data_IF_744482925575
#
_entry.id   IF_744482925575
#
_cell.length_a   1.000
_cell.length_b   1.000
_cell.length_c   1.000
_cell.angle_alpha   90.00
_cell.angle_beta   90.00
_cell.angle_gamma   90.00
#
_symmetry.space_group_name_H-M   'P 1'
#
loop_
_entity.id
_entity.type
_entity.pdbx_description
1 polymer ?
#
# COMPACT_ATOMS: atom_id res chain seq x y z
N UNK A 1 -47.93 -49.27 -9.90
CA UNK A 1 -46.56 -48.47 -8.77
C UNK A 1 -45.08 -48.38 -8.49
N UNK A 2 -45.02 -48.03 -10.30
CA UNK A 2 -43.35 -48.24 -10.57
C UNK A 2 -43.03 -46.55 -11.34
N UNK A 3 -43.66 -45.40 -11.53
CA UNK A 3 -43.94 -44.47 -11.96
C UNK A 3 -43.63 -43.35 -10.88
N UNK A 4 -43.99 -43.60 -9.94
CA UNK A 4 -43.16 -42.19 -8.95
C UNK A 4 -41.89 -41.97 -8.28
N UNK A 5 -40.91 -43.33 -8.15
CA UNK A 5 -39.76 -43.01 -7.62
C UNK A 5 -39.00 -42.68 -8.58
N UNK A 6 -39.06 -42.94 -10.15
CA UNK A 6 -38.61 -41.89 -11.22
C UNK A 6 -38.35 -40.70 -10.70
N UNK A 7 -39.45 -39.91 -10.81
CA UNK A 7 -39.41 -38.35 -10.39
C UNK A 7 -38.52 -37.60 -9.76
N UNK A 8 -39.47 -38.64 -8.22
CA UNK A 8 -37.97 -38.09 -6.99
C UNK A 8 -36.76 -38.12 -7.11
N UNK A 9 -36.10 -39.12 -7.84
CA UNK A 9 -34.76 -39.51 -8.19
C UNK A 9 -34.14 -38.39 -9.20
N UNK A 10 -34.67 -37.85 -10.58
CA UNK A 10 -34.09 -36.89 -10.91
C UNK A 10 -34.49 -35.25 -10.55
N UNK A 11 -35.23 -35.08 -9.86
CA UNK A 11 -35.57 -33.93 -9.07
C UNK A 11 -34.36 -33.67 -7.87
N UNK A 12 -34.05 -34.90 -7.35
CA UNK A 12 -32.93 -34.83 -6.48
C UNK A 12 -31.25 -34.82 -7.09
N UNK A 13 -31.18 -35.34 -8.25
CA UNK A 13 -30.34 -35.33 -8.88
C UNK A 13 -30.09 -33.99 -9.55
N UNK A 14 -30.96 -33.07 -9.82
CA UNK A 14 -31.14 -32.00 -10.52
C UNK A 14 -30.58 -31.02 -9.52
N UNK A 15 -31.61 -30.77 -8.27
CA UNK A 15 -31.06 -30.31 -7.01
C UNK A 15 -29.41 -30.10 -6.70
N UNK A 16 -28.92 -31.25 -6.82
CA UNK A 16 -27.74 -31.66 -5.86
C UNK A 16 -26.26 -31.15 -7.64
N UNK A 17 -27.13 -31.15 -8.57
CA UNK A 17 -26.29 -30.62 -10.03
C UNK A 17 -26.42 -29.13 -9.78
N UNK A 18 -27.74 -28.16 -8.83
CA UNK A 18 -28.02 -27.00 -9.03
C UNK A 18 -26.55 -26.26 -8.18
N UNK A 19 -26.30 -27.21 -6.59
CA UNK A 19 -25.97 -26.80 -5.64
C UNK A 19 -24.21 -27.02 -6.00
N UNK A 20 -23.81 -27.78 -6.62
CA UNK A 20 -22.17 -28.11 -7.67
C UNK A 20 -22.20 -27.34 -8.13
N UNK A 21 -22.66 -26.78 -9.29
CA UNK A 21 -22.56 -25.75 -10.00
C UNK A 21 -22.43 -24.16 -8.99
N UNK A 22 -23.09 -23.79 -8.10
CA UNK A 22 -22.96 -22.62 -7.16
C UNK A 22 -21.52 -22.63 -6.51
N UNK A 23 -20.61 -23.95 -6.44
CA UNK A 23 -19.57 -23.77 -5.43
C UNK A 23 -18.26 -23.80 -6.89
N UNK A 24 -18.73 -23.67 -7.93
CA UNK A 24 -17.45 -23.06 -9.08
C UNK A 24 -17.71 -21.66 -9.31
N UNK A 25 -18.26 -20.85 -8.73
CA UNK A 25 -18.14 -19.58 -9.29
C UNK A 25 -17.07 -18.92 -8.84
N UNK A 26 -15.89 -19.12 -9.64
CA UNK A 26 -14.34 -18.52 -9.82
C UNK A 26 -14.28 -17.38 -9.13
N UNK A 27 -13.84 -17.17 -8.03
CA UNK A 27 -13.55 -16.16 -7.33
C UNK A 27 -12.99 -15.12 -8.52
N UNK A 28 -13.43 -13.44 -8.23
CA UNK A 28 -13.05 -12.63 -9.34
C UNK A 28 -11.98 -12.42 -9.16
N UNK A 29 -10.74 -12.35 -10.14
CA UNK A 29 -9.09 -11.75 -9.55
C UNK A 29 -9.37 -10.64 -8.87
N UNK A 30 -9.12 -10.34 -7.75
CA UNK A 30 -8.91 -8.73 -6.76
C UNK A 30 -7.46 -8.39 -7.25
N UNK A 31 -7.45 -6.88 -8.04
CA UNK A 31 -5.99 -6.30 -8.44
C UNK A 31 -6.11 -5.08 -7.36
N UNK A 32 -4.84 -5.05 -6.41
CA UNK A 32 -4.67 -3.73 -5.93
C UNK A 32 -2.70 -3.58 -6.70
N UNK A 33 -3.28 -1.49 -7.14
CA UNK A 33 -2.58 -1.11 -7.73
C UNK A 33 -1.48 -0.15 -6.96
N UNK A 34 -0.58 -0.21 -6.54
CA UNK A 34 -0.27 0.96 -5.79
C UNK A 34 0.97 1.69 -6.64
N UNK A 35 1.09 2.84 -6.30
CA UNK A 35 1.83 3.60 -6.41
C UNK A 35 2.65 4.36 -5.49
N UNK A 36 4.28 3.82 -5.60
CA UNK A 36 5.17 4.59 -4.27
C UNK A 36 5.41 6.06 -4.78
N UNK A 37 5.73 6.31 -3.17
CA UNK A 37 6.65 7.82 -3.07
C UNK A 37 5.56 9.08 -3.20
N UNK A 38 4.34 8.51 -2.84
CA UNK A 38 3.56 10.01 -2.62
C UNK A 38 3.61 10.62 -1.52
N UNK A 39 4.07 11.99 -1.84
CA UNK A 39 4.45 12.82 -0.95
C UNK A 39 5.86 13.69 -1.30
N UNK A 40 6.71 12.89 -1.71
CA UNK A 40 8.11 13.42 -2.17
C UNK A 40 8.02 14.70 -3.11
N UNK A 41 6.88 14.97 -3.92
CA UNK A 41 6.93 16.48 -4.47
C UNK A 41 5.46 16.68 -5.03
N UNK A 42 5.31 18.20 -5.33
CA UNK A 42 3.63 18.52 -5.52
C UNK A 42 3.22 17.72 -6.88
N UNK A 43 4.50 17.52 -8.07
CA UNK A 43 3.75 17.28 -9.26
C UNK A 43 4.09 15.40 -9.31
N UNK A 44 4.73 15.20 -8.11
CA UNK A 44 4.33 13.82 -7.82
C UNK A 44 3.03 13.17 -7.34
N UNK A 45 2.27 14.05 -6.66
CA UNK A 45 0.82 14.35 -5.37
C UNK A 45 -0.11 14.25 -6.81
N UNK A 46 0.23 15.15 -7.25
CA UNK A 46 -0.80 15.90 -8.97
C UNK A 46 -0.67 14.20 -9.73
N UNK A 47 0.25 13.55 -9.79
CA UNK A 47 0.38 12.76 -10.73
C UNK A 47 -0.18 11.35 -10.05
N UNK A 48 -0.65 11.52 -8.72
CA UNK A 48 -1.19 10.12 -8.28
C UNK A 48 -2.43 10.08 -8.52
N UNK A 49 -2.83 11.72 -7.97
CA UNK A 49 -4.21 12.25 -8.29
C UNK A 49 -5.49 11.66 -9.77
N UNK A 50 -3.91 12.04 -10.88
CA UNK A 50 -4.40 11.83 -12.41
C UNK A 50 -4.33 10.22 -12.58
N UNK A 51 -3.51 9.09 -11.85
CA UNK A 51 -3.30 7.67 -12.05
C UNK A 51 -4.68 7.39 -11.46
N UNK A 52 -4.83 8.12 -10.28
CA UNK A 52 -6.42 7.24 -9.42
C UNK A 52 -7.34 7.49 -10.60
N UNK A 53 -7.67 9.26 -11.08
CA UNK A 53 -8.84 9.52 -11.51
C UNK A 53 -9.09 9.10 -13.21
N UNK A 54 -7.81 8.71 -13.54
CA UNK A 54 -7.95 8.50 -15.16
C UNK A 54 -7.08 7.36 -16.00
N UNK A 55 -6.82 6.53 -14.40
CA UNK A 55 -5.68 5.42 -14.81
C UNK A 55 -6.43 4.15 -13.91
N UNK A 56 -5.72 3.50 -13.61
CA UNK A 56 -5.59 2.42 -12.72
C UNK A 56 -4.96 2.24 -11.43
N UNK A 57 -4.29 3.24 -10.77
CA UNK A 57 -3.95 3.20 -9.21
C UNK A 57 -5.15 3.56 -8.41
N UNK A 58 -4.69 2.54 -7.64
CA UNK A 58 -6.24 1.97 -6.17
C UNK A 58 -5.13 2.22 -4.66
N UNK A 59 -4.32 2.35 -4.76
CA UNK A 59 -3.31 2.65 -3.34
C UNK A 59 -2.29 3.65 -3.91
N UNK A 60 -2.09 4.54 -2.68
CA UNK A 60 -0.76 5.35 -2.55
C UNK A 60 -0.08 5.19 -1.08
N UNK A 61 1.24 4.73 -1.48
CA UNK A 61 2.60 4.72 0.04
C UNK A 61 2.90 5.95 -0.03
N UNK A 62 2.79 6.50 0.91
CA UNK A 62 3.26 7.91 1.66
C UNK A 62 4.51 8.17 2.13
N UNK A 63 5.26 9.10 1.96
CA UNK A 63 6.53 9.34 2.51
C UNK A 63 6.18 9.96 3.46
N UNK A 64 6.38 10.01 4.95
CA UNK A 64 6.07 10.76 5.79
C UNK A 64 7.32 11.89 6.36
N UNK A 65 8.61 12.05 6.27
CA UNK A 65 9.12 12.65 6.26
C UNK A 65 9.56 13.71 4.67
N UNK A 66 8.47 13.11 3.64
CA UNK A 66 8.55 14.11 2.69
C UNK A 66 8.06 15.48 2.60
N UNK A 67 8.67 16.20 2.06
CA UNK A 67 8.05 17.90 2.16
C UNK A 67 6.63 18.33 1.47
N UNK A 68 6.10 17.04 0.33
CA UNK A 68 4.81 17.63 0.42
C UNK A 68 3.71 16.41 0.76
N UNK A 69 4.12 15.79 2.33
CA UNK A 69 3.37 14.89 2.85
C UNK A 69 2.11 15.51 3.05
N UNK A 70 1.80 16.26 3.43
CA UNK A 70 0.68 17.48 3.97
C UNK A 70 -0.80 17.63 2.79
N UNK A 71 0.12 18.04 1.73
CA UNK A 71 -0.70 17.94 -0.09
C UNK A 71 -1.21 16.41 0.00
N UNK A 72 0.17 15.66 0.16
CA UNK A 72 -0.66 14.33 -0.26
C UNK A 72 -1.73 13.65 0.81
N UNK A 73 -2.02 14.11 1.97
CA UNK A 73 -3.06 13.79 3.21
C UNK A 73 -4.06 14.54 2.60
N UNK A 74 -4.03 15.70 1.94
CA UNK A 74 -5.10 16.66 1.83
C UNK A 74 -5.72 15.95 0.54
N UNK A 75 -4.75 15.12 -0.31
CA UNK A 75 -5.22 14.49 -1.82
C UNK A 75 -5.74 13.04 -1.34
N UNK A 76 -5.90 12.60 -0.37
CA UNK A 76 -6.03 11.10 -0.64
C UNK A 76 -7.41 11.12 0.51
N UNK A 77 -7.72 12.47 1.35
CA UNK A 77 -8.90 12.80 1.93
C UNK A 77 -10.13 13.38 1.05
N UNK A 78 -9.41 14.02 -0.10
CA UNK A 78 -10.60 14.47 -1.27
C UNK A 78 -10.36 13.16 -2.10
N UNK A 79 -9.73 12.12 -1.98
CA UNK A 79 -10.43 10.96 -3.11
C UNK A 79 -10.93 9.76 -2.23
N UNK A 80 -11.69 9.28 -1.26
CA UNK A 80 -11.69 8.71 -0.43
C UNK A 80 -11.58 7.32 -1.16
N UNK A 81 -11.61 6.78 -2.60
CA UNK A 81 -11.64 5.55 -3.29
C UNK A 81 -9.72 5.46 -3.06
N UNK A 82 -8.92 6.41 -3.35
CA UNK A 82 -7.24 5.75 -3.17
C UNK A 82 -7.01 5.31 -1.95
N UNK A 83 -6.54 4.25 -1.26
CA UNK A 83 -6.38 3.94 -0.50
C UNK A 83 -5.24 4.25 0.23
N UNK A 84 -4.87 5.10 1.37
CA UNK A 84 -3.17 5.29 1.95
C UNK A 84 -2.98 4.28 2.55
N UNK A 85 -1.42 3.96 1.90
CA UNK A 85 -0.41 3.55 3.18
C UNK A 85 0.79 4.49 3.41
N UNK A 86 1.47 3.89 4.40
CA UNK A 86 2.88 4.02 4.62
C UNK A 86 4.15 3.81 3.88
N UNK A 87 5.02 4.52 3.50
CA UNK A 87 5.58 4.09 2.33
C UNK A 87 7.32 4.72 3.84
N UNK A 88 7.57 3.78 4.21
CA UNK A 88 8.87 3.71 5.56
C UNK A 88 9.83 4.33 4.99
N UNK A 89 10.44 5.33 5.52
CA UNK A 89 11.50 6.13 4.25
C UNK A 89 12.48 6.30 5.53
N UNK A 90 13.79 5.69 5.48
CA UNK A 90 15.01 5.70 6.63
C UNK A 90 16.16 6.20 5.19
N UNK A 91 16.12 6.26 4.09
CA UNK A 91 17.14 6.75 3.05
C UNK A 91 16.44 7.48 2.13
N UNK A 92 16.94 8.51 1.21
CA UNK A 92 16.09 9.68 0.73
C UNK A 92 17.70 9.78 -0.46
N UNK A 93 17.44 10.26 -2.05
CA UNK A 93 18.38 10.77 -2.41
C UNK A 93 18.16 11.92 -2.50
N UNK A 94 16.99 12.70 -2.11
CA UNK A 94 16.61 14.30 -2.03
C UNK A 94 16.54 14.40 -0.70
N UNK A 95 17.57 15.50 -0.01
CA UNK A 95 17.63 15.40 1.41
C UNK A 95 16.11 15.68 2.41
N UNK A 96 15.73 14.77 3.28
CA UNK A 96 14.73 14.54 3.72
C UNK A 96 15.62 14.32 5.29
N UNK A 97 14.86 14.72 6.33
CA UNK A 97 15.26 14.79 7.44
C UNK A 97 14.26 13.71 8.16
N UNK A 98 14.74 12.95 9.75
CA UNK A 98 13.65 11.94 10.34
C UNK A 98 12.19 12.99 10.97
N UNK A 99 11.72 12.46 11.03
CA UNK A 99 10.57 12.56 12.07
C UNK A 99 10.99 12.72 13.13
N UNK A 100 11.45 12.03 14.68
CA UNK A 100 12.06 12.22 15.14
C UNK A 100 13.39 13.56 15.49
N UNK A 101 13.59 13.98 16.44
CA UNK A 101 14.25 14.80 16.98
C UNK A 101 15.69 13.91 16.38
N UNK A 102 16.83 14.61 15.61
CA UNK A 102 18.19 14.07 15.67
C UNK A 102 19.12 13.10 16.32
N UNK A 103 18.88 13.78 17.49
CA UNK A 103 19.25 13.24 18.82
C UNK A 103 18.95 11.66 19.38
N UNK A 104 17.62 11.00 18.71
CA UNK A 104 17.26 10.35 19.26
C UNK A 104 16.89 9.20 17.73
N UNK A 105 17.83 9.66 16.84
CA UNK A 105 17.30 8.80 15.98
C UNK A 105 19.00 9.33 14.98
N UNK A 106 19.97 9.39 15.89
CA UNK A 106 21.46 9.68 15.68
C UNK A 106 22.15 8.58 14.12
N UNK A 107 21.53 7.31 14.69
CA UNK A 107 22.56 6.17 13.81
C UNK A 107 21.44 6.14 12.55
N UNK A 108 20.58 6.66 11.81
CA UNK A 108 19.47 6.94 10.55
C UNK A 108 20.03 7.99 9.71
N UNK A 109 21.25 8.84 10.75
CA UNK A 109 20.97 10.16 9.96
C UNK A 109 22.81 10.74 9.71
N UNK A 110 23.18 10.93 8.26
CA UNK A 110 24.43 11.33 8.32
C UNK A 110 24.60 12.83 9.23
N UNK A 111 26.15 12.99 8.82
CA UNK A 111 26.22 14.45 9.91
C UNK A 111 25.83 15.44 9.77
N UNK A 112 25.18 15.60 8.08
CA UNK A 112 24.10 17.04 7.68
C UNK A 112 22.80 17.11 8.61
N UNK A 113 22.64 16.13 9.24
CA UNK A 113 21.34 15.91 9.83
C UNK A 113 20.23 15.44 9.02
N UNK A 114 20.36 14.81 7.68
CA UNK A 114 19.72 14.18 6.86
C UNK A 114 19.57 12.63 6.72
N UNK A 115 18.56 11.79 6.23
CA UNK A 115 19.22 10.57 5.58
C UNK A 115 20.03 10.33 5.25
N UNK A 116 20.48 9.28 5.18
CA UNK A 116 21.40 8.67 3.99
C UNK A 116 20.88 8.66 2.70
N UNK A 117 21.91 8.93 1.90
CA UNK A 117 21.60 8.89 0.14
C UNK A 117 21.12 7.41 -0.20
N UNK A 118 22.01 6.30 0.49
CA UNK A 118 21.28 4.79 0.01
C UNK A 118 22.01 4.11 0.75
N UNK A 119 21.61 2.64 0.61
CA UNK A 119 21.71 2.07 0.94
C UNK A 119 23.46 1.45 1.72
N UNK A 120 24.03 1.41 0.76
CA UNK A 120 25.64 1.43 1.57
C UNK A 120 26.35 2.16 2.68
N UNK A 121 26.09 3.28 2.41
CA UNK A 121 26.29 4.60 3.41
C UNK A 121 25.17 4.73 4.74
N UNK A 122 24.04 3.50 4.57
CA UNK A 122 23.40 3.67 5.65
C UNK A 122 23.54 2.33 6.37
N UNK A 123 24.06 1.71 5.82
CA UNK A 123 24.33 0.31 6.60
C UNK A 123 25.89 0.62 7.32
N UNK A 124 26.59 1.12 6.51
CA UNK A 124 28.00 1.33 7.16
C UNK A 124 27.89 2.36 7.91
N UNK A 125 26.89 3.17 8.46
CA UNK A 125 26.41 4.00 9.72
C UNK A 125 25.99 2.82 11.24
N UNK A 126 25.80 1.69 10.79
CA UNK A 126 25.93 0.57 11.84
C UNK A 126 24.21 1.01 12.39
N UNK A 127 23.20 1.13 11.62
CA UNK A 127 21.96 1.62 11.98
C UNK A 127 21.59 1.01 13.05
N UNK A 128 21.32 1.72 14.30
CA UNK A 128 20.54 0.96 15.38
C UNK A 128 18.55 0.87 15.54
N UNK A 129 18.39 -0.85 15.61
CA UNK A 129 17.37 -1.31 15.28
C UNK A 129 16.40 -0.41 16.46
N UNK A 130 16.68 -0.07 17.52
CA UNK A 130 15.52 0.24 18.58
C UNK A 130 15.64 2.03 17.80
N UNK A 131 17.07 2.91 17.38
CA UNK A 131 16.29 4.07 16.69
C UNK A 131 15.47 3.51 15.18
N UNK A 132 15.04 2.97 14.58
CA UNK A 132 14.78 2.36 13.45
C UNK A 132 12.86 1.97 13.78
N UNK A 133 12.91 1.46 15.26
CA UNK A 133 11.59 1.28 15.41
C UNK A 133 11.06 2.43 16.30
N UNK A 134 11.87 3.42 16.44
CA UNK A 134 11.17 4.45 16.75
C UNK A 134 10.85 5.08 15.55
N UNK A 135 11.18 5.50 14.62
CA UNK A 135 11.02 6.40 13.52
C UNK A 135 10.38 5.93 12.49
N UNK A 136 9.35 4.67 12.94
CA UNK A 136 8.57 4.03 12.09
C UNK A 136 7.07 3.95 12.92
#
# INVERSE_FOLDING_TARGET
MKSQCSSALLILVGIVSCAAAAENAERPIELLVRGDDMGHSLDVNLGFIKAHTEGIVTSASLMAPALYFDDAITRCKAHPKLAPGIHVTLMATTPMRPILPPDQVSSLIAPNGFFYHGLEDFLKSEPKIDEVEKEV
#
